data_IF_485571559871
#
_entry.id   IF_485571559871
#
_cell.length_a   1.000
_cell.length_b   1.000
_cell.length_c   1.000
_cell.angle_alpha   90.00
_cell.angle_beta   90.00
_cell.angle_gamma   90.00
#
_symmetry.space_group_name_H-M   'P 1'
#
loop_
_entity.id
_entity.type
_entity.pdbx_description
1 polymer ?
#
# COMPACT_ATOMS: atom_id res chain seq x y z
N UNK A 1 6.06 -7.65 -52.26
CA UNK A 1 5.93 -8.19 -50.13
C UNK A 1 5.13 -7.51 -49.77
N UNK A 2 3.84 -8.64 -48.66
CA UNK A 2 3.20 -7.94 -48.12
C UNK A 2 3.41 -8.08 -46.83
N UNK A 3 2.62 -6.79 -46.31
CA UNK A 3 3.38 -6.40 -44.77
C UNK A 3 2.43 -7.42 -44.06
N UNK A 4 2.97 -7.98 -43.11
CA UNK A 4 1.92 -8.40 -42.06
C UNK A 4 1.24 -7.74 -41.07
N UNK A 5 0.13 -7.41 -41.23
CA UNK A 5 -0.74 -6.70 -40.57
C UNK A 5 -0.64 -7.51 -39.05
N UNK A 6 -0.13 -6.79 -37.84
CA UNK A 6 -0.16 -7.50 -36.75
C UNK A 6 -1.82 -6.39 -35.80
N UNK A 7 -2.09 -7.85 -35.91
CA UNK A 7 -3.75 -7.81 -35.31
C UNK A 7 -3.79 -6.95 -34.01
N UNK A 8 -4.70 -5.90 -33.82
CA UNK A 8 -4.74 -4.74 -32.66
C UNK A 8 -5.11 -5.74 -32.07
N UNK A 9 -4.73 -5.48 -30.33
CA UNK A 9 -5.69 -6.24 -29.24
C UNK A 9 -7.19 -5.74 -29.41
N UNK A 10 -8.15 -6.18 -29.22
CA UNK A 10 -9.56 -6.40 -29.06
C UNK A 10 -9.89 -5.77 -27.66
N UNK A 11 -10.75 -4.73 -27.41
CA UNK A 11 -10.85 -3.99 -26.07
C UNK A 11 -11.75 -4.44 -25.08
N UNK A 12 -11.62 -5.83 -25.40
CA UNK A 12 -12.14 -7.01 -24.72
C UNK A 12 -10.82 -7.77 -23.70
N UNK A 13 -9.82 -7.64 -24.61
CA UNK A 13 -8.70 -8.19 -23.34
C UNK A 13 -7.90 -7.20 -22.49
N UNK A 14 -8.17 -5.68 -23.00
CA UNK A 14 -7.96 -5.31 -21.34
C UNK A 14 -8.41 -4.73 -20.79
N UNK A 15 -9.73 -5.42 -20.59
CA UNK A 15 -10.87 -4.96 -19.78
C UNK A 15 -10.81 -6.59 -18.90
N UNK A 16 -9.51 -7.60 -18.91
CA UNK A 16 -9.30 -8.43 -17.90
C UNK A 16 -7.77 -8.68 -17.83
N UNK A 17 -7.07 -7.63 -18.12
CA UNK A 17 -5.34 -7.80 -17.48
C UNK A 17 -5.41 -7.06 -16.78
N UNK A 18 -6.38 -6.83 -15.36
CA UNK A 18 -5.89 -6.65 -14.05
C UNK A 18 -5.72 -4.94 -14.29
N UNK A 19 -5.41 -4.20 -12.93
CA UNK A 19 -4.93 -3.09 -12.83
C UNK A 19 -3.92 -2.38 -13.47
N UNK A 20 -2.63 -3.24 -12.97
CA UNK A 20 -1.40 -2.84 -13.67
C UNK A 20 -1.30 -2.54 -14.39
N UNK A 21 -1.49 -3.60 -15.28
CA UNK A 21 -1.53 -3.48 -17.31
C UNK A 21 -2.28 -2.57 -17.50
N UNK A 22 -3.76 -2.50 -17.29
CA UNK A 22 -4.02 -1.39 -18.00
C UNK A 22 -3.50 0.00 -17.46
N UNK A 23 -3.05 0.14 -16.84
CA UNK A 23 -2.00 1.11 -16.39
C UNK A 23 -0.73 1.30 -17.36
N UNK A 24 -0.09 0.56 -17.60
CA UNK A 24 0.94 -0.01 -18.15
C UNK A 24 0.10 0.69 -19.92
N UNK A 25 -0.88 0.06 -20.21
CA UNK A 25 -1.24 -0.19 -21.47
C UNK A 25 -1.78 1.60 -21.54
N UNK A 26 -2.25 2.14 -20.64
CA UNK A 26 -3.07 3.77 -21.22
C UNK A 26 -1.65 4.53 -20.84
N UNK A 27 -0.69 4.27 -20.54
CA UNK A 27 0.93 5.07 -20.40
C UNK A 27 0.98 4.62 -21.87
N UNK A 28 0.74 3.86 -22.78
CA UNK A 28 1.73 3.28 -23.92
C UNK A 28 1.10 3.77 -25.14
N UNK A 29 0.15 3.89 -24.64
CA UNK A 29 -1.47 4.58 -25.76
C UNK A 29 -0.89 6.30 -25.85
N UNK A 30 -0.56 6.64 -24.03
CA UNK A 30 -0.34 8.15 -24.62
C UNK A 30 0.74 8.66 -25.30
N UNK A 31 1.93 7.70 -24.74
CA UNK A 31 3.00 8.15 -25.45
C UNK A 31 3.09 7.64 -26.99
N UNK A 32 2.63 6.53 -27.42
CA UNK A 32 2.67 6.04 -29.00
C UNK A 32 1.50 7.27 -29.81
N UNK A 33 0.74 8.14 -29.18
CA UNK A 33 0.25 9.18 -29.47
C UNK A 33 0.59 10.54 -29.98
N UNK A 34 2.03 10.94 -28.35
CA UNK A 34 2.51 11.79 -28.55
C UNK A 34 3.57 11.53 -29.42
N UNK A 35 4.35 10.21 -29.72
CA UNK A 35 4.90 10.09 -31.13
C UNK A 35 4.94 10.37 -32.47
N UNK A 36 3.37 9.69 -32.46
CA UNK A 36 2.86 10.07 -33.63
C UNK A 36 2.50 11.87 -33.97
N UNK A 37 2.07 12.26 -33.02
CA UNK A 37 2.28 13.64 -33.19
C UNK A 37 3.61 14.56 -33.13
N UNK A 38 4.29 13.86 -32.76
CA UNK A 38 6.23 14.00 -33.05
C UNK A 38 6.17 14.16 -34.53
N UNK A 39 6.05 12.66 -35.17
CA UNK A 39 6.50 12.70 -36.54
C UNK A 39 5.41 13.22 -37.59
N UNK A 40 4.49 13.99 -37.35
CA UNK A 40 3.62 14.88 -37.63
C UNK A 40 4.67 16.36 -37.61
N UNK A 41 4.90 16.37 -36.71
CA UNK A 41 5.65 18.52 -36.79
C UNK A 41 7.15 17.74 -37.54
N UNK A 42 7.63 16.64 -37.25
CA UNK A 42 8.93 16.49 -37.98
C UNK A 42 8.69 16.58 -39.57
N UNK A 43 7.36 16.14 -40.38
CA UNK A 43 7.21 16.03 -41.51
C UNK A 43 6.70 17.68 -41.53
N UNK A 44 5.81 18.24 -41.12
CA UNK A 44 5.64 20.22 -41.19
C UNK A 44 6.89 20.48 -41.39
N UNK A 45 8.25 19.89 -40.37
CA UNK A 45 8.69 21.41 -40.53
C UNK A 45 10.11 20.80 -41.91
N UNK A 46 10.07 19.90 -41.90
CA UNK A 46 10.56 19.58 -43.31
C UNK A 46 9.87 19.69 -44.55
N UNK A 47 8.83 20.06 -44.68
CA UNK A 47 7.83 20.65 -45.56
C UNK A 47 7.91 22.64 -45.39
N UNK A 48 9.26 23.42 -44.89
CA UNK A 48 9.60 24.07 -44.82
C UNK A 48 8.38 25.57 -43.72
N UNK A 49 7.62 24.43 -42.75
CA UNK A 49 6.97 25.26 -41.63
C UNK A 49 8.04 25.85 -40.69
N UNK A 50 7.70 26.78 -40.57
CA UNK A 50 8.37 27.36 -38.50
C UNK A 50 7.67 26.75 -38.03
N UNK A 51 8.30 26.42 -37.01
CA UNK A 51 7.29 26.09 -35.67
C UNK A 51 7.71 26.89 -34.17
N UNK A 52 6.79 27.19 -33.56
CA UNK A 52 6.76 27.34 -32.13
C UNK A 52 8.08 27.19 -31.13
N UNK A 53 8.46 27.67 -30.44
CA UNK A 53 9.27 27.03 -29.23
C UNK A 53 8.74 25.95 -28.37
N UNK A 54 7.46 25.75 -28.32
CA UNK A 54 6.64 25.25 -27.60
C UNK A 54 6.72 23.93 -28.72
N UNK A 55 6.73 23.51 -29.97
CA UNK A 55 6.50 22.56 -30.72
C UNK A 55 8.10 21.59 -31.20
N UNK A 56 9.14 22.92 -31.17
CA UNK A 56 10.58 22.34 -31.09
C UNK A 56 11.00 21.79 -29.62
N UNK A 57 10.17 22.12 -28.60
CA UNK A 57 10.88 21.36 -27.19
C UNK A 57 9.58 20.26 -27.33
N UNK A 58 8.67 19.88 -27.61
CA UNK A 58 7.77 18.51 -28.23
C UNK A 58 8.98 17.92 -28.94
N UNK A 59 9.60 17.93 -30.44
CA UNK A 59 10.30 17.53 -31.04
C UNK A 59 11.50 16.96 -30.10
N UNK A 60 12.54 18.04 -29.35
CA UNK A 60 13.12 17.40 -28.37
C UNK A 60 13.13 16.23 -27.37
N UNK A 61 11.52 16.31 -27.41
CA UNK A 61 11.27 15.38 -26.53
C UNK A 61 11.26 13.73 -27.12
N UNK A 62 11.46 13.85 -28.54
CA UNK A 62 11.45 12.46 -29.10
C UNK A 62 11.89 11.43 -28.22
N UNK A 63 13.56 11.55 -28.39
CA UNK A 63 14.57 10.21 -27.81
C UNK A 63 13.68 9.87 -26.68
N UNK A 64 13.31 10.41 -25.11
CA UNK A 64 12.82 10.08 -24.24
C UNK A 64 11.31 9.16 -24.03
N UNK A 65 10.36 10.03 -25.45
CA UNK A 65 9.42 9.11 -25.92
C UNK A 65 9.39 8.01 -26.45
N UNK A 66 10.22 7.40 -27.26
CA UNK A 66 11.09 6.09 -27.58
C UNK A 66 11.66 5.57 -26.56
N UNK A 67 12.47 5.95 -26.00
CA UNK A 67 13.07 5.36 -24.86
C UNK A 67 12.19 4.88 -23.47
N UNK A 68 10.97 5.44 -23.29
CA UNK A 68 9.47 5.35 -22.29
C UNK A 68 8.60 4.24 -23.30
N UNK A 69 8.74 4.11 -24.43
CA UNK A 69 7.37 3.37 -24.82
C UNK A 69 8.70 1.71 -24.38
N UNK A 70 10.01 1.66 -25.53
CA UNK A 70 10.70 0.70 -25.22
C UNK A 70 10.89 -0.05 -23.91
N UNK A 71 10.85 0.67 -22.76
CA UNK A 71 11.21 0.56 -21.67
C UNK A 71 9.51 -0.23 -20.79
N UNK A 72 8.50 0.25 -20.94
CA UNK A 72 7.02 0.29 -21.10
C UNK A 72 6.71 -1.10 -21.90
N UNK A 73 7.35 -1.75 -23.20
CA UNK A 73 7.33 -2.91 -23.48
C UNK A 73 7.99 -3.72 -23.34
N UNK A 74 9.15 -3.76 -22.87
CA UNK A 74 9.93 -4.47 -22.31
C UNK A 74 9.22 -5.28 -20.69
N UNK A 75 8.97 -4.15 -19.85
CA UNK A 75 7.99 -4.70 -18.31
C UNK A 75 6.99 -5.47 -18.81
N UNK A 76 6.04 -5.19 -20.10
CA UNK A 76 4.99 -5.68 -20.22
C UNK A 76 4.63 -7.49 -20.50
N UNK A 77 5.86 -8.11 -21.25
CA UNK A 77 5.64 -9.00 -21.47
C UNK A 77 6.18 -9.85 -19.71
N UNK A 78 7.51 -9.23 -18.88
CA UNK A 78 7.81 -10.11 -17.83
C UNK A 78 5.95 -9.98 -16.65
N UNK A 79 4.80 -8.97 -16.96
CA UNK A 79 4.23 -8.61 -16.38
C UNK A 79 2.77 -9.75 -16.48
N UNK A 80 3.04 -9.62 -17.53
CA UNK A 80 1.81 -10.84 -18.57
C UNK A 80 2.35 -12.16 -18.21
N UNK A 81 3.61 -12.95 -18.12
CA UNK A 81 4.14 -14.02 -17.60
C UNK A 81 3.57 -13.80 -16.14
N UNK A 82 4.00 -13.31 -15.13
CA UNK A 82 3.75 -13.06 -13.94
C UNK A 82 1.93 -13.39 -13.54
N UNK A 83 0.91 -13.06 -14.59
CA UNK A 83 -0.14 -12.94 -14.31
C UNK A 83 -0.70 -14.22 -14.82
N UNK A 84 -0.07 -15.10 -15.30
CA UNK A 84 -0.39 -15.88 -16.03
C UNK A 84 -0.35 -17.29 -15.00
N UNK A 85 1.16 -17.13 -14.84
CA UNK A 85 1.54 -17.69 -13.34
C UNK A 85 0.61 -17.70 -12.25
N UNK A 86 0.31 -16.84 -11.70
CA UNK A 86 -0.60 -16.42 -10.49
C UNK A 86 -2.22 -17.14 -11.01
N UNK A 87 -2.43 -17.12 -12.12
CA UNK A 87 -4.06 -17.92 -12.67
C UNK A 87 -3.62 -19.44 -12.44
N UNK A 88 -2.39 -19.97 -12.48
CA UNK A 88 -2.27 -21.02 -12.64
C UNK A 88 -2.02 -21.30 -11.77
N UNK A 89 -0.99 -20.93 -10.55
CA UNK A 89 -1.39 -21.42 -9.24
C UNK A 89 -2.16 -21.54 -8.52
N UNK A 90 -3.64 -20.86 -8.49
CA UNK A 90 -5.00 -20.98 -8.37
C UNK A 90 -5.42 -21.81 -8.65
N UNK A 91 -5.45 -22.24 -10.10
CA UNK A 91 -6.15 -23.72 -10.70
C UNK A 91 -5.74 -24.78 -10.13
N UNK A 92 -4.29 -24.91 -9.70
CA UNK A 92 -3.62 -26.00 -9.33
C UNK A 92 -4.18 -26.39 -7.78
N UNK A 93 -4.27 -25.05 -6.83
CA UNK A 93 -4.06 -24.94 -5.54
C UNK A 93 -5.83 -25.31 -5.66
N UNK A 94 -6.93 -24.79 -6.63
CA UNK A 94 -8.15 -25.66 -6.03
C UNK A 94 -8.32 -27.20 -7.02
N UNK A 95 -7.52 -27.51 -8.28
CA UNK A 95 -7.97 -28.69 -8.10
C UNK A 95 -7.33 -29.83 -7.36
N UNK A 96 -6.40 -29.29 -5.93
CA UNK A 96 -6.15 -30.08 -5.06
C UNK A 96 -6.69 -30.27 -4.45
N UNK A 97 -8.08 -29.37 -3.72
CA UNK A 97 -8.97 -29.77 -3.07
C UNK A 97 -10.18 -30.44 -2.95
N UNK A 98 -10.29 -31.14 -4.58
CA UNK A 98 -10.90 -31.90 -4.91
C UNK A 98 -10.68 -33.65 -4.61
N UNK A 99 -9.63 -33.71 -4.49
CA UNK A 99 -9.13 -35.08 -4.57
C UNK A 99 -8.27 -35.87 -3.44
N UNK A 100 -9.03 -35.02 -2.51
CA UNK A 100 -8.82 -35.24 -0.72
C UNK A 100 -10.21 -35.45 0.05
N UNK A 101 -10.99 -36.20 -0.84
CA UNK A 101 -11.71 -37.13 0.33
C UNK A 101 -12.17 -39.00 0.29
N UNK A 102 -11.42 -39.12 1.76
CA UNK A 102 -11.49 -40.67 1.86
C UNK A 102 -13.09 -40.03 3.06
N UNK A 103 -14.15 -40.37 3.24
CA UNK A 103 -15.25 -40.80 4.13
C UNK A 103 -14.76 -42.64 5.45
N UNK A 104 -15.14 -41.92 6.60
CA UNK A 104 -16.15 -43.17 7.17
C UNK A 104 -17.05 -43.25 8.30
N UNK A 105 -17.84 -43.60 8.33
CA UNK A 105 -18.85 -43.72 9.01
C UNK A 105 -18.56 -44.42 9.98
N UNK A 106 -18.65 -44.39 11.20
CA UNK A 106 -19.43 -45.33 12.39
C UNK A 106 -19.49 -44.90 13.52
N UNK A 107 -20.73 -45.58 13.80
CA UNK A 107 -21.46 -45.02 15.00
C UNK A 107 -21.45 -45.88 16.21
N UNK A 108 -21.54 -45.43 17.63
CA UNK A 108 -21.84 -45.76 18.79
C UNK A 108 -21.78 -45.15 19.63
N UNK A 109 -22.97 -44.97 20.58
CA UNK A 109 -23.34 -44.09 21.91
C UNK A 109 -23.15 -44.88 23.00
N UNK A 110 -23.17 -43.27 24.26
CA UNK A 110 -24.10 -44.05 25.48
C UNK A 110 -23.89 -42.59 25.96
N UNK A 111 -25.30 -42.33 26.67
CA UNK A 111 -26.33 -41.58 27.35
C UNK A 111 -25.75 -41.35 29.42
N UNK A 112 -25.56 -40.12 29.54
CA UNK A 112 -25.16 -39.61 30.82
C UNK A 112 -25.70 -38.32 31.27
N UNK A 113 -26.81 -37.87 31.65
CA UNK A 113 -27.58 -36.42 31.36
C UNK A 113 -26.53 -35.90 33.03
N UNK A 114 -26.17 -34.43 32.57
CA UNK A 114 -26.32 -33.65 33.86
C UNK A 114 -26.45 -32.55 33.12
N UNK A 115 -27.81 -31.75 33.01
CA UNK A 115 -27.36 -29.94 32.52
C UNK A 115 -28.13 -29.42 33.75
N UNK A 116 -28.60 -28.08 34.15
CA UNK A 116 -28.19 -26.89 33.41
C UNK A 116 -27.31 -26.12 34.53
N UNK A 117 -26.22 -25.50 34.22
CA UNK A 117 -25.41 -24.34 34.54
C UNK A 117 -24.50 -23.24 33.85
N UNK A 118 -24.87 -22.36 32.90
CA UNK A 118 -25.21 -21.24 32.79
C UNK A 118 -25.15 -21.37 31.39
N UNK A 119 -25.77 -21.11 30.32
CA UNK A 119 -25.67 -20.47 28.89
C UNK A 119 -25.73 -18.97 29.62
N UNK A 120 -24.84 -18.38 29.68
CA UNK A 120 -24.88 -16.79 29.85
C UNK A 120 -25.13 -16.50 28.26
N UNK A 121 -26.38 -15.45 28.57
CA UNK A 121 -26.65 -14.53 27.11
C UNK A 121 -25.83 -13.30 26.79
N UNK A 122 -24.56 -13.96 27.02
CA UNK A 122 -23.39 -12.77 26.04
C UNK A 122 -23.43 -13.67 24.70
N UNK A 123 -24.14 -13.79 24.23
CA UNK A 123 -24.31 -14.23 22.64
C UNK A 123 -23.98 -13.93 22.08
N UNK A 124 -24.00 -12.27 21.38
CA UNK A 124 -23.99 -11.83 20.21
C UNK A 124 -23.39 -10.23 20.73
N UNK A 125 -24.01 -9.52 21.90
CA UNK A 125 -23.36 -8.63 21.96
C UNK A 125 -21.39 -8.11 22.29
N UNK A 126 -20.74 -9.30 22.75
CA UNK A 126 -19.78 -9.33 22.81
C UNK A 126 -19.04 -10.21 21.51
N UNK A 127 -19.49 -10.84 20.77
CA UNK A 127 -18.96 -10.85 19.49
C UNK A 127 -18.53 -9.68 18.60
N UNK A 128 -20.30 -9.12 18.47
CA UNK A 128 -20.00 -7.68 17.65
C UNK A 128 -18.84 -7.29 18.22
N UNK A 129 -18.42 -6.45 19.72
CA UNK A 129 -17.98 -5.91 20.46
C UNK A 129 -16.41 -6.16 20.14
N UNK A 130 -16.08 -7.47 20.06
CA UNK A 130 -14.81 -8.09 19.55
C UNK A 130 -14.96 -8.01 18.30
N UNK A 131 -15.61 -8.05 17.48
CA UNK A 131 -15.06 -7.95 15.54
C UNK A 131 -14.81 -6.60 15.72
N UNK A 132 -15.85 -5.52 16.20
CA UNK A 132 -15.41 -3.96 16.40
C UNK A 132 -14.69 -3.13 16.76
N UNK A 133 -13.61 -4.13 17.84
CA UNK A 133 -12.21 -3.89 17.87
C UNK A 133 -11.32 -4.31 17.24
N UNK A 134 -11.22 -5.34 16.61
CA UNK A 134 -10.48 -5.87 15.35
C UNK A 134 -10.62 -4.85 14.16
N UNK A 135 -11.79 -5.29 13.63
CA UNK A 135 -12.39 -3.80 12.95
C UNK A 135 -11.26 -1.92 12.94
N UNK A 136 -11.66 -1.59 13.84
CA UNK A 136 -10.89 -0.69 14.89
C UNK A 136 -9.44 -0.60 14.48
N UNK A 137 -9.22 -1.01 14.99
CA UNK A 137 -7.46 -1.43 15.09
C UNK A 137 -6.92 -2.12 13.43
N UNK A 138 -7.51 -2.54 13.35
CA UNK A 138 -7.19 -2.91 11.60
C UNK A 138 -7.12 -1.55 10.91
N UNK A 139 -8.60 -0.91 10.69
CA UNK A 139 -8.23 0.40 9.84
C UNK A 139 -7.47 1.43 10.65
N UNK A 140 -7.31 1.34 11.69
CA UNK A 140 -6.01 2.38 12.34
C UNK A 140 -4.26 2.22 11.66
N UNK A 141 -3.94 0.85 11.86
CA UNK A 141 -2.66 0.00 11.57
C UNK A 141 -2.91 0.01 10.11
N UNK A 142 -4.02 -0.07 9.28
CA UNK A 142 -3.54 -0.06 7.86
C UNK A 142 -3.33 1.05 6.99
N UNK A 143 -1.98 0.97 7.08
CA UNK A 143 -1.58 2.14 6.21
C UNK A 143 -1.44 2.11 4.53
N UNK A 144 -1.45 0.94 3.83
CA UNK A 144 -1.41 0.62 2.81
C UNK A 144 -2.59 0.76 1.98
N UNK A 145 -3.90 0.38 2.13
CA UNK A 145 -4.87 0.45 1.96
C UNK A 145 -5.51 1.46 1.36
N UNK A 146 -5.18 2.61 2.24
CA UNK A 146 -5.76 3.62 1.99
C UNK A 146 -4.57 4.69 1.47
N UNK A 147 -3.43 4.54 1.01
CA UNK A 147 -2.62 4.89 0.41
C UNK A 147 -3.19 6.06 -1.02
N UNK A 148 -4.38 6.02 -1.07
CA UNK A 148 -5.72 7.05 -2.12
C UNK A 148 -5.94 8.58 -1.38
N UNK A 149 -5.53 8.44 0.03
CA UNK A 149 -6.04 9.80 0.85
C UNK A 149 -4.73 10.13 1.92
N UNK A 150 -3.91 11.04 0.85
CA UNK A 150 -2.79 11.49 1.68
C UNK A 150 -2.76 11.36 2.99
N UNK A 151 -3.70 12.17 3.57
CA UNK A 151 -4.49 12.76 4.62
C UNK A 151 -4.34 11.76 5.85
N UNK A 152 -5.00 10.39 6.01
CA UNK A 152 -4.47 9.59 6.55
C UNK A 152 -3.68 9.01 7.25
N UNK A 153 -2.44 8.68 5.97
CA UNK A 153 -0.99 8.28 6.24
C UNK A 153 -0.03 8.67 7.16
N UNK A 154 -0.06 9.79 7.76
CA UNK A 154 0.46 10.03 8.19
C UNK A 154 -0.23 10.27 9.95
N UNK A 155 -1.27 10.42 9.97
CA UNK A 155 -2.07 9.93 10.96
C UNK A 155 -1.60 8.63 11.54
N UNK A 156 -1.88 7.61 10.72
CA UNK A 156 -1.91 6.22 10.82
C UNK A 156 -0.52 5.99 10.52
N UNK A 157 0.46 6.43 10.42
CA UNK A 157 1.87 5.81 10.61
C UNK A 157 2.10 6.73 11.83
N UNK A 158 1.77 7.42 12.86
CA UNK A 158 1.79 8.17 13.86
C UNK A 158 1.22 7.20 14.88
N UNK A 159 0.18 6.63 14.87
CA UNK A 159 -0.60 5.80 15.29
C UNK A 159 -0.08 4.38 15.93
N UNK A 160 0.66 4.06 14.95
CA UNK A 160 1.22 2.80 15.06
C UNK A 160 2.60 3.13 15.89
N UNK A 161 3.31 4.05 15.32
CA UNK A 161 4.40 4.39 16.10
C UNK A 161 4.51 4.60 17.41
N UNK A 162 3.32 5.22 17.81
CA UNK A 162 2.57 5.41 19.86
C UNK A 162 2.11 3.98 19.96
N UNK A 163 1.67 2.85 19.77
CA UNK A 163 1.42 1.84 20.07
C UNK A 163 2.11 1.09 20.16
N UNK A 164 3.69 0.97 19.27
CA UNK A 164 4.81 0.47 19.50
C UNK A 164 6.08 0.68 20.91
N UNK A 165 5.59 2.27 20.60
CA UNK A 165 6.22 2.81 22.17
C UNK A 165 5.95 2.45 23.40
N UNK A 166 4.21 2.99 23.48
CA UNK A 166 3.80 2.22 24.80
C UNK A 166 3.75 0.67 24.98
N UNK A 167 4.58 0.04 24.42
CA UNK A 167 4.70 -1.82 24.33
C UNK A 167 6.05 -1.63 25.28
N UNK A 168 7.12 -0.45 24.95
CA UNK A 168 8.41 -0.82 25.52
C UNK A 168 8.58 0.29 26.91
N UNK A 169 7.60 1.23 27.29
CA UNK A 169 7.75 2.18 27.95
C UNK A 169 7.21 1.63 29.26
N UNK A 170 6.41 0.67 29.45
CA UNK A 170 5.96 -0.44 30.54
C UNK A 170 7.27 -1.21 30.99
N UNK A 171 7.72 -0.63 32.07
CA UNK A 171 9.08 -1.12 32.48
C UNK A 171 8.75 -2.97 33.51
N UNK A 172 7.15 -3.37 33.28
CA UNK A 172 7.20 -4.73 33.73
C UNK A 172 7.32 -5.85 32.77
N UNK A 173 8.26 -6.28 32.51
CA UNK A 173 8.42 -7.66 32.22
C UNK A 173 7.31 -8.92 32.38
N UNK A 174 6.43 -8.26 31.65
CA UNK A 174 4.92 -9.24 31.82
C UNK A 174 5.37 -9.77 30.35
N UNK A 175 5.62 -11.42 30.35
CA UNK A 175 5.86 -12.53 29.81
C UNK A 175 5.20 -12.84 28.41
N UNK A 176 5.95 -11.52 27.29
CA UNK A 176 5.42 -12.00 26.36
C UNK A 176 6.46 -11.24 25.29
N UNK A 177 6.29 -11.85 23.82
CA UNK A 177 7.26 -11.42 22.69
C UNK A 177 6.40 -10.20 22.43
N UNK A 178 7.30 -8.52 22.61
CA UNK A 178 7.06 -7.29 22.45
C UNK A 178 6.35 -7.43 20.52
N UNK A 179 5.62 -6.47 20.96
CA UNK A 179 4.65 -5.89 20.11
C UNK A 179 5.94 -5.46 18.72
N UNK A 180 5.75 -6.14 17.62
CA UNK A 180 6.32 -5.71 16.38
C UNK A 180 5.48 -5.15 15.23
N UNK A 181 6.12 -4.34 14.55
CA UNK A 181 5.30 -3.91 12.84
C UNK A 181 4.64 -4.65 12.12
N UNK A 182 5.28 -6.08 12.13
CA UNK A 182 4.61 -7.32 11.48
C UNK A 182 2.91 -7.71 12.15
N UNK A 183 2.98 -7.53 13.33
CA UNK A 183 1.94 -8.12 13.81
C UNK A 183 0.66 -6.36 14.03
N UNK A 184 1.06 -5.44 14.21
CA UNK A 184 0.19 -4.10 13.61
C UNK A 184 -0.24 -4.99 11.89
N UNK A 185 0.94 -5.27 11.30
CA UNK A 185 0.31 -5.25 9.66
C UNK A 185 -0.40 -6.50 9.53
N UNK A 186 -0.53 -7.57 10.39
CA UNK A 186 -1.53 -8.50 9.90
C UNK A 186 -2.77 -8.31 11.08
N UNK A 187 -2.66 -7.18 12.03
CA UNK A 187 -4.21 -6.86 12.33
C UNK A 187 -4.77 -6.06 11.13
N UNK A 188 -4.39 -5.33 10.45
CA UNK A 188 -4.69 -4.74 9.11
C UNK A 188 -5.47 -5.68 8.03
N UNK A 189 -4.10 -6.16 8.12
CA UNK A 189 -4.86 -7.24 6.87
C UNK A 189 -5.92 -8.40 7.60
N UNK A 190 -6.29 -8.55 8.35
CA UNK A 190 -7.04 -9.13 9.09
C UNK A 190 -8.01 -8.63 8.88
N UNK A 191 -8.39 -7.41 9.65
CA UNK A 191 -9.63 -6.29 9.73
C UNK A 191 -9.90 -6.02 8.04
N UNK A 192 -9.25 -5.93 6.91
CA UNK A 192 -9.03 -6.10 5.73
C UNK A 192 -10.14 -7.55 5.37
N UNK A 193 -9.55 -8.19 5.87
CA UNK A 193 -10.44 -9.89 4.99
C UNK A 193 -12.01 -9.69 5.74
N UNK A 194 -12.18 -8.99 6.85
CA UNK A 194 -13.40 -9.01 7.41
C UNK A 194 -14.38 -8.75 6.56
N UNK A 195 -14.31 -7.30 5.51
CA UNK A 195 -14.98 -6.56 4.91
C UNK A 195 -14.99 -5.93 3.77
N UNK A 196 -13.38 -6.92 3.20
CA UNK A 196 -12.77 -7.17 1.74
C UNK A 196 -13.21 -8.01 0.78
N UNK A 197 -13.43 -7.91 -0.44
CA UNK A 197 -13.31 -8.79 -1.33
C UNK A 197 -11.90 -9.20 -1.85
N UNK A 198 -11.65 -10.60 -1.95
CA UNK A 198 -10.06 -11.03 -1.90
C UNK A 198 -9.61 -10.51 -3.12
N UNK A 199 -8.36 -9.90 -3.16
CA UNK A 199 -7.85 -9.28 -4.04
C UNK A 199 -7.27 -10.20 -5.27
N UNK A 200 -7.82 -10.16 -6.40
CA UNK A 200 -7.36 -10.90 -7.74
C UNK A 200 -8.46 -11.87 -7.94
N UNK A 201 -9.37 -12.24 -6.86
CA UNK A 201 -10.56 -13.62 -7.07
C UNK A 201 -11.86 -12.93 -8.22
N UNK A 202 -11.84 -13.76 -8.98
CA UNK A 202 -13.42 -14.19 -9.96
C UNK A 202 -14.07 -14.86 -9.01
N UNK A 203 -14.68 -14.49 -7.84
CA UNK A 203 -15.26 -14.93 -7.08
C UNK A 203 -16.57 -13.77 -6.68
N UNK A 204 -17.86 -14.57 -7.09
CA UNK A 204 -18.86 -13.77 -6.66
C UNK A 204 -19.55 -12.94 -5.53
N UNK A 205 -19.69 -11.28 -5.48
CA UNK A 205 -20.23 -10.80 -4.02
C UNK A 205 -20.55 -12.01 -3.09
N UNK A 206 -21.50 -12.68 -3.46
CA UNK A 206 -22.02 -14.04 -1.88
C UNK A 206 -20.74 -14.78 -1.95
N UNK A 207 -19.79 -15.27 -2.13
CA UNK A 207 -18.44 -15.94 -1.50
C UNK A 207 -17.44 -15.58 -1.23
N UNK A 208 -17.42 -14.33 -1.64
CA UNK A 208 -16.26 -13.28 -1.08
C UNK A 208 -17.23 -13.19 0.55
N UNK A 209 -18.24 -12.39 0.54
CA UNK A 209 -19.31 -12.38 1.49
C UNK A 209 -19.00 -13.33 3.02
N UNK A 210 -19.19 -15.10 1.99
CA UNK A 210 -18.81 -15.87 3.14
C UNK A 210 -17.48 -16.50 3.76
N UNK A 211 -16.39 -15.59 2.90
CA UNK A 211 -15.07 -15.69 3.32
C UNK A 211 -14.90 -14.85 4.16
N UNK A 212 -15.35 -13.75 3.84
CA UNK A 212 -15.52 -12.78 5.34
C UNK A 212 -16.29 -13.09 6.60
N UNK A 213 -17.03 -13.92 6.51
CA UNK A 213 -18.11 -14.44 7.38
C UNK A 213 -17.30 -15.63 7.68
N UNK A 214 -16.41 -15.96 7.37
CA UNK A 214 -15.43 -17.60 7.89
C UNK A 214 -14.29 -16.74 8.37
N UNK A 215 -13.46 -15.76 8.33
CA UNK A 215 -12.52 -14.96 8.84
C UNK A 215 -13.41 -14.31 10.04
N UNK A 216 -14.25 -14.00 10.51
CA UNK A 216 -14.98 -13.51 11.44
C UNK A 216 -15.34 -14.81 12.74
N UNK A 217 -15.94 -15.72 11.53
CA UNK A 217 -15.71 -17.02 12.95
C UNK A 217 -14.52 -17.62 13.29
N UNK A 218 -13.56 -17.67 12.63
CA UNK A 218 -11.94 -18.20 12.92
C UNK A 218 -11.24 -17.31 14.02
N UNK A 219 -11.97 -15.78 14.03
CA UNK A 219 -11.57 -14.68 14.74
C UNK A 219 -12.08 -15.28 16.53
N UNK A 220 -13.64 -15.33 16.23
CA UNK A 220 -14.50 -15.40 17.30
C UNK A 220 -14.18 -16.89 18.18
N UNK A 221 -14.12 -18.03 17.50
CA UNK A 221 -13.15 -19.11 17.85
C UNK A 221 -12.00 -19.07 18.63
N UNK A 222 -11.47 -18.52 18.61
CA UNK A 222 -9.63 -18.10 18.79
C UNK A 222 -9.35 -19.29 18.14
N UNK A 223 -9.36 -19.66 16.84
CA UNK A 223 -8.58 -20.62 15.34
C UNK A 223 -6.62 -20.49 16.48
N UNK A 224 -6.66 -21.93 16.21
CA UNK A 224 -4.92 -22.22 15.87
C UNK A 224 -4.65 -21.85 14.59
N UNK A 225 -5.54 -21.61 13.88
CA UNK A 225 -5.14 -22.49 12.23
C UNK A 225 -4.25 -21.02 11.62
N UNK A 226 -3.23 -20.96 10.65
CA UNK A 226 -2.76 -19.83 10.39
C UNK A 226 -3.86 -18.93 9.45
N UNK A 227 -3.95 -17.32 9.71
CA UNK A 227 -4.37 -16.50 8.81
C UNK A 227 -3.67 -16.49 7.31
N UNK A 228 -2.90 -16.92 6.89
CA UNK A 228 -2.31 -16.96 5.92
C UNK A 228 -1.49 -18.13 5.16
N UNK A 229 -1.76 -18.96 4.25
CA UNK A 229 -1.14 -20.07 4.12
C UNK A 229 0.29 -19.93 3.83
N UNK A 230 0.95 -21.15 4.74
CA UNK A 230 2.30 -21.11 5.25
C UNK A 230 2.85 -19.92 5.90
N UNK A 231 2.02 -18.99 6.67
CA UNK A 231 2.37 -18.92 7.66
C UNK A 231 2.35 -19.11 9.08
N UNK A 232 3.23 -18.49 9.99
CA UNK A 232 3.31 -19.57 11.20
C UNK A 232 2.38 -18.68 12.23
N UNK A 233 1.67 -17.14 11.90
CA UNK A 233 1.24 -16.27 12.75
C UNK A 233 -0.62 -16.75 12.24
N UNK A 234 -0.91 -17.22 13.39
CA UNK A 234 -2.63 -17.71 13.98
C UNK A 234 -3.68 -16.62 14.07
N UNK A 235 -4.98 -17.09 13.71
CA UNK A 235 -5.77 -16.10 14.75
C UNK A 235 -5.84 -15.79 16.37
N UNK A 236 -5.50 -16.90 16.70
CA UNK A 236 -5.23 -17.21 18.28
C UNK A 236 -3.96 -16.80 18.98
N UNK A 237 -2.95 -16.99 17.91
CA UNK A 237 -1.29 -15.76 18.58
C UNK A 237 -1.82 -14.13 18.22
N UNK A 238 -2.88 -13.79 17.11
CA UNK A 238 -2.92 -12.68 16.89
C UNK A 238 -3.63 -11.73 17.61
N UNK A 239 -4.77 -12.44 18.17
CA UNK A 239 -6.14 -12.05 19.34
C UNK A 239 -4.79 -11.89 20.22
N UNK A 240 -4.13 -12.52 20.77
CA UNK A 240 -3.67 -12.19 22.08
C UNK A 240 -2.56 -11.34 21.89
N UNK A 241 -2.04 -10.42 20.60
CA UNK A 241 -1.42 -9.56 20.59
C UNK A 241 -2.65 -8.17 20.61
N UNK A 242 -3.46 -8.20 19.79
CA UNK A 242 -4.86 -7.33 19.56
C UNK A 242 -5.11 -6.67 21.65
N UNK A 243 -5.43 -8.04 22.48
CA UNK A 243 -6.13 -8.12 23.21
C UNK A 243 -4.64 -7.30 24.66
N UNK A 244 -3.63 -7.30 24.43
CA UNK A 244 -2.24 -6.59 24.57
C UNK A 244 -2.09 -5.34 24.57
N UNK A 245 -2.75 -4.57 23.32
CA UNK A 245 -2.72 -3.56 22.65
C UNK A 245 -3.86 -2.42 23.40
N UNK A 246 -5.40 -3.36 24.07
CA UNK A 246 -6.07 -2.93 24.16
C UNK A 246 -5.86 -2.98 25.95
N UNK A 247 -5.16 -3.53 26.34
CA UNK A 247 -4.64 -3.43 27.78
C UNK A 247 -3.78 -2.83 28.10
N UNK A 248 -2.99 -2.20 27.56
CA UNK A 248 -1.98 -1.15 27.10
C UNK A 248 -2.55 0.09 27.30
N UNK A 249 -1.63 1.57 27.71
CA UNK A 249 -1.92 2.64 28.19
C UNK A 249 -2.18 3.52 26.71
N UNK A 250 -1.94 2.45 25.93
CA UNK A 250 -2.29 3.46 23.92
C UNK A 250 -3.76 3.40 24.07
N UNK A 251 -4.45 2.44 24.26
CA UNK A 251 -6.01 1.98 24.27
C UNK A 251 -6.63 3.61 25.25
N UNK A 252 -6.19 3.61 26.44
CA UNK A 252 -7.14 4.79 27.46
C UNK A 252 -6.62 5.94 27.01
N UNK A 253 -5.05 6.19 26.28
CA UNK A 253 -4.54 7.29 26.46
C UNK A 253 -4.87 8.13 25.10
N UNK A 254 -5.71 9.78 25.48
CA UNK A 254 -6.12 10.16 24.35
C UNK A 254 -4.87 11.11 23.31
N UNK A 255 -5.11 10.78 22.01
CA UNK A 255 -3.71 11.10 21.39
C UNK A 255 -3.74 12.41 21.14
N UNK A 256 -1.93 13.02 21.66
CA UNK A 256 -1.88 14.43 20.85
C UNK A 256 -1.51 14.46 19.65
N UNK A 257 -2.15 14.64 18.65
CA UNK A 257 -1.71 14.90 17.27
C UNK A 257 -1.29 16.30 16.95
N UNK A 258 0.01 16.34 17.85
CA UNK A 258 0.70 17.80 17.07
C UNK A 258 0.99 17.98 16.12
N UNK A 259 1.04 19.22 15.24
CA UNK A 259 0.82 19.63 13.59
C UNK A 259 2.82 19.70 13.65
N UNK A 260 3.09 19.48 12.56
CA UNK A 260 4.45 19.36 12.40
C UNK A 260 5.38 20.40 13.04
N UNK A 261 4.77 21.83 12.61
CA UNK A 261 5.01 23.51 12.95
C UNK A 261 5.69 23.41 14.38
N UNK A 262 4.39 22.55 15.45
CA UNK A 262 4.36 23.10 17.06
C UNK A 262 5.52 21.79 17.29
N UNK A 263 6.41 21.21 16.76
CA UNK A 263 7.21 20.03 17.31
C UNK A 263 8.92 20.39 17.23
N UNK A 264 8.99 21.78 16.51
CA UNK A 264 10.39 22.66 16.45
C UNK A 264 10.86 23.33 17.66
N UNK A 265 9.85 23.33 19.08
CA UNK A 265 9.90 24.09 19.83
C UNK A 265 9.85 23.87 21.07
N UNK A 266 9.98 22.44 21.01
CA UNK A 266 9.84 21.93 22.25
C UNK A 266 11.24 21.31 22.22
N UNK A 267 12.08 21.30 23.72
CA UNK A 267 12.98 20.97 24.26
C UNK A 267 13.01 19.87 24.86
N UNK A 268 12.77 18.61 23.94
CA UNK A 268 12.80 17.14 23.98
C UNK A 268 12.84 16.70 22.62
N UNK A 269 14.39 16.11 22.39
CA UNK A 269 14.77 15.57 21.31
C UNK A 269 13.68 14.19 20.06
N UNK A 270 13.02 14.68 19.14
CA UNK A 270 12.61 13.46 18.66
C UNK A 270 12.23 14.36 17.23
N UNK A 271 13.74 14.38 16.62
CA UNK A 271 13.76 14.60 14.95
C UNK A 271 12.90 13.43 14.81
N UNK A 272 11.72 13.64 14.28
CA UNK A 272 10.82 13.42 12.71
C UNK A 272 11.78 13.94 11.71
N UNK A 273 12.77 12.44 11.39
CA UNK A 273 13.94 12.78 9.46
C UNK A 273 12.61 12.13 8.33
N UNK A 274 11.81 12.51 7.62
CA UNK A 274 11.63 12.02 6.58
C UNK A 274 12.71 12.47 5.33
N UNK A 275 13.12 11.12 4.80
CA UNK A 275 13.73 11.17 3.52
C UNK A 275 13.77 12.40 2.48
N UNK A 276 14.58 13.15 2.30
CA UNK A 276 14.03 14.22 1.09
C UNK A 276 13.84 13.49 -0.54
N UNK A 277 12.26 13.04 -0.64
CA UNK A 277 11.98 12.92 -2.40
C UNK A 277 13.04 14.04 -3.10
N UNK A 278 13.55 13.21 -3.75
CA UNK A 278 14.74 14.36 -4.71
C UNK A 278 13.87 15.34 -5.77
N UNK A 279 13.14 15.94 -5.56
CA UNK A 279 12.28 17.08 -6.80
C UNK A 279 13.22 17.96 -6.75
N UNK A 280 13.63 17.97 -8.16
CA UNK A 280 14.55 18.99 -8.81
C UNK A 280 14.60 20.55 -8.17
N UNK A 281 15.54 21.14 -7.94
CA UNK A 281 15.23 22.43 -7.41
C UNK A 281 16.42 23.69 -8.26
N UNK A 282 15.97 24.29 -9.42
CA UNK A 282 16.35 25.36 -10.32
C UNK A 282 17.45 26.38 -9.27
N UNK A 283 18.02 26.81 -9.27
CA UNK A 283 18.77 27.93 -7.77
C UNK A 283 18.02 28.81 -8.86
N UNK A 284 17.11 29.75 -7.11
CA UNK A 284 16.97 31.09 -7.92
C UNK A 284 17.99 31.94 -7.54
N UNK A 285 18.53 33.00 -8.95
CA UNK A 285 19.19 34.07 -8.57
C UNK A 285 18.47 35.37 -7.62
N UNK A 286 19.45 35.86 -6.52
CA UNK A 286 19.09 37.42 -6.11
C UNK A 286 18.59 37.38 -4.73
N UNK A 287 20.23 37.38 -3.58
CA UNK A 287 19.41 39.15 -3.10
C UNK A 287 20.73 39.13 -1.99
N UNK A 288 20.76 40.25 -2.30
CA UNK A 288 21.96 41.18 -1.49
C UNK A 288 22.61 40.58 -0.28
N UNK A 289 23.91 40.90 -0.39
CA UNK A 289 24.97 40.86 0.47
C UNK A 289 24.71 42.17 1.53
N UNK A 290 25.00 42.35 2.61
CA UNK A 290 24.95 43.20 3.41
C UNK A 290 26.77 43.61 3.36
N UNK A 291 26.57 44.58 3.23
CA UNK A 291 27.85 45.35 3.56
C UNK A 291 28.34 45.95 4.88
N UNK A 292 29.06 45.30 5.67
CA UNK A 292 29.53 45.94 7.08
C UNK A 292 30.99 46.59 6.67
N UNK A 293 31.38 47.92 6.41
CA UNK A 293 32.23 48.45 6.15
C UNK A 293 33.65 49.09 7.56
N UNK A 294 34.34 48.64 6.66
CA UNK A 294 35.96 49.04 7.87
C UNK A 294 37.07 49.43 6.87
N UNK A 295 37.05 50.99 6.41
CA UNK A 295 38.21 51.44 6.38
C UNK A 295 38.97 51.08 5.82
N UNK A 296 40.00 52.21 5.01
CA UNK A 296 41.02 52.83 5.03
C UNK A 296 41.66 52.04 3.17
N UNK A 297 41.59 53.40 1.86
CA UNK A 297 42.60 54.22 1.27
C UNK A 297 43.09 52.97 0.32
N UNK A 298 42.72 53.45 -1.00
CA UNK A 298 44.04 53.25 -2.35
C UNK A 298 43.94 54.65 -2.51
N UNK A 299 44.88 55.04 -2.88
CA UNK A 299 45.48 56.62 -3.38
C UNK A 299 45.34 56.07 -4.81
N UNK A 300 44.87 56.98 -5.50
CA UNK A 300 44.39 57.19 -6.71
C UNK A 300 45.58 58.48 -7.14
N UNK A 301 46.73 57.89 -8.02
CA UNK A 301 47.76 58.48 -8.36
C UNK A 301 47.86 58.67 -9.75
N UNK A 302 47.12 60.35 -10.32
CA UNK A 302 47.04 60.54 -11.32
C UNK A 302 47.63 60.35 -12.88
N UNK A 303 46.89 60.53 -13.49
CA UNK A 303 47.02 60.30 -14.97
C UNK A 303 47.99 61.88 -15.91
N UNK A 304 48.84 61.51 -16.19
CA UNK A 304 49.10 62.55 -17.30
C UNK A 304 50.84 63.58 -16.83
N UNK A 305 51.64 63.05 -18.17
CA UNK A 305 52.29 64.22 -18.63
C UNK A 305 53.16 65.68 -17.64
#
# INVERSE_FOLDING_TARGET
>A
MAAAEVPAPSLSEIANEGPVLNLVNKRLRALRKRLNRISQMEESRAQGKTLNKEQEETLRSKPYVVAGIDELEKIRQPLLSALDQEIELVLAKNSHKIDSSPGEIADEGNAAAAEPEVKEQIGDASAVSDLLNLLYFGSIFDVQTLMRANDNMLRRTHERNCCLTYDYVTDDDAAGDPLKELDLDVVATVGGLLISRPVNSSLSHKDSLEKCADHAKLWLTNAAQPIEAGSNITYAGLREKLNKIMASDYFTTTPEIRAPVDVAAAPGNYTFQVPPVHGSVIPPASMHVPVEGSGTEFQQEVISS
#
